data_IF_675167607025
#
_entry.id   IF_675167607025
#
_cell.length_a   1.000
_cell.length_b   1.000
_cell.length_c   1.000
_cell.angle_alpha   90.00
_cell.angle_beta   90.00
_cell.angle_gamma   90.00
#
_symmetry.space_group_name_H-M   'P 1'
#
loop_
_entity.id
_entity.type
_entity.pdbx_description
1 polymer ?
#
# COMPACT_ATOMS: atom_id res chain seq x y z
N UNK A 1 30.95 -17.98 6.63
CA UNK A 1 29.92 -19.08 6.92
C UNK A 1 31.21 -20.17 6.55
N UNK A 2 31.18 -21.51 7.29
CA UNK A 2 31.60 -22.78 6.61
C UNK A 2 31.48 -23.05 5.21
N UNK A 3 32.50 -23.23 4.65
CA UNK A 3 32.53 -23.69 3.12
C UNK A 3 31.70 -25.21 3.43
N UNK A 4 31.41 -26.23 4.07
CA UNK A 4 30.93 -27.55 3.88
C UNK A 4 28.87 -27.11 4.07
N UNK A 5 29.10 -26.10 4.29
CA UNK A 5 27.49 -25.88 3.95
C UNK A 5 27.15 -25.66 3.09
N UNK A 6 27.79 -25.48 1.82
CA UNK A 6 27.32 -24.76 0.33
C UNK A 6 27.79 -26.32 -0.48
N UNK A 7 28.21 -27.45 -0.08
CA UNK A 7 28.18 -28.95 -0.39
C UNK A 7 27.08 -29.60 0.92
N UNK A 8 26.11 -29.12 1.39
CA UNK A 8 25.53 -30.10 2.51
C UNK A 8 24.12 -30.29 1.64
N UNK A 9 23.86 -31.35 1.34
CA UNK A 9 22.77 -32.02 0.32
C UNK A 9 21.81 -32.36 1.19
N UNK A 10 21.80 -32.26 2.55
CA UNK A 10 20.22 -32.59 3.28
C UNK A 10 20.07 -30.46 3.86
N UNK A 11 20.65 -29.81 3.75
CA UNK A 11 20.30 -28.62 4.22
C UNK A 11 19.30 -27.99 3.48
N UNK A 12 17.92 -28.09 4.69
CA UNK A 12 16.76 -27.44 3.89
C UNK A 12 16.59 -26.11 3.89
N UNK A 13 16.75 -25.42 4.93
CA UNK A 13 16.71 -24.00 5.34
C UNK A 13 18.41 -23.52 5.92
N UNK A 14 18.82 -22.74 5.50
CA UNK A 14 19.98 -21.50 5.51
C UNK A 14 19.29 -20.16 5.65
N UNK A 15 19.49 -19.55 7.18
CA UNK A 15 19.05 -18.03 7.03
C UNK A 15 20.13 -17.61 7.95
N UNK A 16 21.41 -17.15 7.54
CA UNK A 16 22.38 -16.08 8.25
C UNK A 16 21.91 -14.68 8.19
N UNK A 17 22.55 -14.25 9.20
CA UNK A 17 22.35 -13.19 9.50
C UNK A 17 23.60 -12.29 9.86
N UNK A 18 24.36 -11.48 9.41
CA UNK A 18 25.12 -10.43 9.47
C UNK A 18 26.32 -11.14 9.42
N UNK A 19 26.65 -12.54 8.15
CA UNK A 19 27.60 -13.35 8.03
C UNK A 19 27.84 -12.70 6.56
N UNK A 20 29.73 -12.97 6.72
CA UNK A 20 30.51 -12.68 5.52
C UNK A 20 30.16 -14.05 4.57
N UNK A 21 29.72 -14.48 3.45
CA UNK A 21 29.88 -15.44 2.91
C UNK A 21 30.87 -15.32 1.57
N UNK A 22 31.75 -16.34 1.94
CA UNK A 22 32.99 -16.57 1.45
C UNK A 22 32.97 -16.87 0.02
N UNK A 23 33.16 -16.73 -0.85
CA UNK A 23 32.84 -17.21 -2.40
C UNK A 23 33.63 -19.09 -2.86
N UNK A 24 33.12 -19.19 -3.43
CA UNK A 24 33.59 -20.65 -3.53
C UNK A 24 32.93 -21.13 -4.95
N UNK A 25 34.30 -21.84 -5.44
CA UNK A 25 33.73 -22.87 -6.91
C UNK A 25 32.68 -23.76 -6.63
N UNK A 26 32.72 -24.38 -5.64
CA UNK A 26 31.39 -25.78 -5.43
C UNK A 26 30.30 -25.52 -4.70
N UNK A 27 29.22 -25.55 -5.24
CA UNK A 27 28.06 -25.45 -4.47
C UNK A 27 26.81 -26.12 -5.16
N UNK A 28 26.66 -27.07 -4.21
CA UNK A 28 25.79 -28.33 -4.30
C UNK A 28 24.87 -28.29 -2.61
N UNK A 29 23.44 -27.35 -3.12
CA UNK A 29 22.71 -27.27 -2.27
C UNK A 29 21.39 -28.43 -2.22
N UNK A 30 20.85 -29.48 -2.62
CA UNK A 30 19.67 -29.60 -3.69
C UNK A 30 18.75 -29.20 -2.98
N UNK A 31 18.64 -29.75 -1.86
CA UNK A 31 17.68 -29.62 -1.06
C UNK A 31 17.17 -28.24 -0.57
N UNK A 32 17.69 -27.12 -0.76
CA UNK A 32 17.54 -26.07 0.25
C UNK A 32 16.06 -25.53 -0.47
N UNK A 33 15.29 -25.22 0.21
CA UNK A 33 13.40 -24.45 0.12
C UNK A 33 13.96 -22.75 0.67
N UNK A 34 14.48 -22.79 1.44
CA UNK A 34 14.12 -21.45 2.51
C UNK A 34 15.91 -21.00 2.74
N UNK A 35 16.12 -19.65 1.87
CA UNK A 35 17.44 -19.24 2.17
C UNK A 35 16.63 -17.80 2.27
N UNK A 36 17.99 -17.45 3.40
CA UNK A 36 17.23 -15.78 4.01
C UNK A 36 18.72 -15.40 4.43
N UNK A 37 19.00 -14.88 3.49
CA UNK A 37 20.35 -13.39 3.46
C UNK A 37 20.14 -12.46 4.01
N UNK A 38 20.17 -11.94 5.38
CA UNK A 38 20.04 -10.95 5.93
C UNK A 38 21.49 -10.03 6.68
N UNK A 39 21.36 -8.77 6.08
CA UNK A 39 22.79 -8.13 6.29
C UNK A 39 24.02 -9.03 5.87
N UNK A 40 24.11 -9.98 4.74
CA UNK A 40 24.96 -11.07 4.77
C UNK A 40 26.04 -10.44 3.91
N UNK A 41 27.18 -9.88 3.96
CA UNK A 41 28.21 -9.42 2.81
C UNK A 41 28.67 -10.55 2.17
N UNK A 42 28.43 -10.55 0.39
CA UNK A 42 29.07 -11.48 -0.54
C UNK A 42 29.54 -10.57 -1.53
N UNK A 43 30.57 -11.74 -2.41
CA UNK A 43 31.45 -10.36 -2.87
C UNK A 43 31.24 -9.72 -4.29
N UNK A 44 30.39 -10.52 -4.39
CA UNK A 44 29.14 -9.70 -5.71
C UNK A 44 28.11 -10.37 -6.44
N UNK A 45 27.04 -9.70 -7.19
CA UNK A 45 25.95 -10.34 -7.79
C UNK A 45 26.17 -11.61 -8.33
N UNK A 46 27.01 -12.03 -9.14
CA UNK A 46 27.38 -13.27 -9.65
C UNK A 46 27.62 -14.43 -8.97
N UNK A 47 28.04 -14.24 -7.88
CA UNK A 47 27.80 -15.15 -6.93
C UNK A 47 26.88 -15.43 -6.04
N UNK A 48 25.68 -14.84 -5.82
CA UNK A 48 24.27 -14.84 -5.58
C UNK A 48 23.14 -15.06 -6.56
N UNK A 49 23.55 -14.99 -7.63
CA UNK A 49 23.43 -15.45 -8.60
C UNK A 49 23.59 -17.05 -9.00
N UNK A 50 24.64 -17.55 -8.39
CA UNK A 50 25.70 -18.66 -8.62
C UNK A 50 24.99 -19.77 -8.02
N UNK A 51 25.04 -19.18 -6.02
CA UNK A 51 24.41 -19.48 -5.22
C UNK A 51 22.82 -19.89 -5.62
N UNK A 52 22.08 -18.88 -5.78
CA UNK A 52 21.02 -19.29 -6.37
C UNK A 52 20.35 -20.41 -7.43
N UNK A 53 21.10 -20.32 -8.33
CA UNK A 53 21.06 -21.33 -9.34
C UNK A 53 21.64 -22.75 -8.71
N UNK A 54 22.36 -22.98 -7.80
CA UNK A 54 22.83 -23.87 -6.92
C UNK A 54 21.59 -24.63 -6.14
N UNK A 55 20.40 -24.11 -6.12
CA UNK A 55 19.53 -24.59 -5.48
C UNK A 55 17.89 -25.16 -6.15
N UNK A 56 17.88 -25.92 -6.29
CA UNK A 56 17.17 -26.37 -7.87
C UNK A 56 15.38 -26.27 -7.16
N UNK A 57 15.31 -26.58 -5.81
CA UNK A 57 14.00 -26.50 -5.27
C UNK A 57 13.61 -25.64 -4.32
N UNK A 58 14.55 -24.21 -4.17
CA UNK A 58 13.94 -23.27 -4.10
C UNK A 58 12.74 -22.83 -3.91
N UNK A 59 12.18 -22.16 -2.48
CA UNK A 59 10.53 -21.80 -2.91
C UNK A 59 10.44 -20.46 -1.96
N UNK A 60 11.22 -20.22 -1.22
CA UNK A 60 11.38 -18.79 0.11
C UNK A 60 13.04 -18.01 -0.20
N UNK A 61 13.22 -16.79 -1.33
CA UNK A 61 14.33 -16.68 -0.64
C UNK A 61 14.09 -14.94 -0.37
N UNK A 62 15.36 -14.63 0.45
CA UNK A 62 14.93 -12.88 0.84
C UNK A 62 16.61 -12.18 0.95
N UNK A 63 16.40 -11.87 0.59
CA UNK A 63 17.84 -10.65 0.23
C UNK A 63 17.50 -9.81 0.57
N UNK A 64 18.58 -9.24 2.31
CA UNK A 64 18.63 -7.90 2.53
C UNK A 64 19.81 -7.55 2.96
N UNK A 65 20.61 -6.13 2.24
CA UNK A 65 21.72 -5.74 2.40
C UNK A 65 22.30 -4.86 3.56
N UNK A 66 23.17 -5.61 4.14
CA UNK A 66 23.70 -4.42 4.90
C UNK A 66 23.55 -2.81 4.25
N UNK A 67 23.07 -1.79 5.47
CA UNK A 67 22.88 -0.37 4.59
C UNK A 67 24.49 0.23 4.89
N UNK A 68 25.33 -0.42 5.62
CA UNK A 68 26.73 0.04 6.02
C UNK A 68 27.72 -0.47 4.96
N UNK A 69 27.47 -1.68 4.61
CA UNK A 69 28.20 -1.81 3.46
C UNK A 69 28.26 -1.48 2.34
N UNK A 70 28.86 -0.91 1.00
CA UNK A 70 29.25 -0.95 -0.17
C UNK A 70 29.50 -2.18 -1.15
N UNK A 71 28.36 -2.00 -1.67
CA UNK A 71 28.12 -3.15 -2.47
C UNK A 71 28.52 -2.86 -4.13
N UNK A 72 29.32 -3.09 -4.59
CA UNK A 72 29.73 -2.70 -5.89
C UNK A 72 29.46 -4.00 -6.95
N UNK A 73 28.22 -3.66 -7.29
CA UNK A 73 27.79 -4.60 -8.43
C UNK A 73 26.71 -3.56 -9.12
N UNK A 74 26.98 -4.50 -10.38
CA UNK A 74 26.78 -3.61 -12.18
C UNK A 74 24.89 -4.60 -11.66
N UNK A 75 24.59 -5.44 -11.74
CA UNK A 75 23.36 -6.29 -11.39
C UNK A 75 22.81 -6.95 -10.46
N UNK A 76 21.80 -7.44 -9.95
CA UNK A 76 21.50 -8.54 -8.97
C UNK A 76 20.77 -9.17 -10.09
N UNK A 77 20.46 -10.52 -9.94
CA UNK A 77 20.41 -11.86 -11.02
C UNK A 77 19.90 -12.82 -10.52
N UNK A 78 18.39 -13.06 -10.32
CA UNK A 78 17.85 -13.82 -9.56
C UNK A 78 17.22 -14.87 -10.21
N UNK A 79 17.57 -15.88 -10.44
CA UNK A 79 16.83 -16.43 -11.71
C UNK A 79 16.29 -18.07 -10.96
N UNK A 80 15.31 -18.55 -11.50
CA UNK A 80 14.82 -19.62 -10.34
C UNK A 80 13.54 -20.25 -10.73
N UNK A 81 13.36 -20.94 -11.19
CA UNK A 81 11.78 -21.96 -11.73
C UNK A 81 10.99 -22.53 -10.40
N UNK A 82 11.47 -22.63 -9.34
CA UNK A 82 10.89 -22.74 -8.30
C UNK A 82 10.55 -22.23 -6.95
N UNK A 83 10.65 -20.28 -7.12
CA UNK A 83 10.45 -19.71 -6.41
C UNK A 83 9.21 -19.40 -6.69
N UNK A 84 9.06 -19.39 -5.31
CA UNK A 84 7.32 -18.63 -4.91
C UNK A 84 7.19 -17.71 -4.16
N UNK A 85 8.38 -17.45 -3.37
CA UNK A 85 8.34 -16.02 -3.07
C UNK A 85 9.90 -15.55 -2.81
N UNK A 86 9.87 -14.06 -3.12
CA UNK A 86 11.19 -13.12 -3.13
C UNK A 86 10.60 -11.92 -2.32
N UNK A 87 11.99 -11.76 -1.51
CA UNK A 87 11.99 -10.39 -0.81
C UNK A 87 13.25 -10.20 -1.35
N UNK A 88 13.76 -8.94 -1.50
CA UNK A 88 14.85 -8.12 -2.00
C UNK A 88 14.74 -6.71 -0.98
N UNK A 89 15.24 -6.31 -0.40
CA UNK A 89 15.62 -5.20 0.16
C UNK A 89 17.22 -4.82 0.19
N UNK A 90 17.63 -3.84 -0.93
CA UNK A 90 18.76 -3.56 -1.12
C UNK A 90 19.33 -1.89 -1.45
N UNK A 91 17.72 -1.33 -0.76
CA UNK A 91 18.23 0.30 0.12
C UNK A 91 18.98 0.64 1.17
N UNK A 92 20.35 0.98 0.26
CA UNK A 92 21.76 1.32 1.42
C UNK A 92 21.49 3.09 1.46
N UNK A 93 22.28 3.25 2.56
CA UNK A 93 22.84 4.56 2.63
C UNK A 93 23.49 5.03 1.62
N UNK A 94 23.39 5.35 0.39
CA UNK A 94 24.68 5.65 -0.47
C UNK A 94 24.15 7.48 -0.04
N UNK A 95 25.04 8.14 0.49
CA UNK A 95 24.94 9.69 0.70
C UNK A 95 25.20 10.05 -1.11
N UNK A 96 24.55 11.11 -0.90
CA UNK A 96 24.26 11.89 -2.09
C UNK A 96 25.13 12.12 -3.14
N UNK A 97 26.28 11.48 -3.71
CA UNK A 97 27.30 11.75 -4.59
C UNK A 97 27.58 11.06 -5.49
N UNK A 98 26.90 9.50 -5.41
CA UNK A 98 26.65 8.20 -6.43
C UNK A 98 26.47 8.84 -7.53
N UNK A 99 27.13 9.35 -8.94
CA UNK A 99 26.82 9.23 -10.24
C UNK A 99 25.67 7.84 -10.89
N UNK A 100 24.81 7.95 -11.22
CA UNK A 100 23.40 7.46 -11.75
C UNK A 100 24.33 5.96 -12.18
N UNK A 101 24.00 4.91 -10.93
CA UNK A 101 24.71 3.97 -10.26
C UNK A 101 24.97 2.79 -11.66
N UNK A 102 23.58 2.76 -13.03
CA UNK A 102 23.49 2.12 -13.65
C UNK A 102 22.85 0.67 -13.29
N UNK A 103 22.45 1.03 -12.02
CA UNK A 103 22.40 -0.57 -11.50
C UNK A 103 21.21 -1.10 -11.56
N UNK A 104 21.35 -2.30 -12.36
CA UNK A 104 19.92 -3.31 -12.90
C UNK A 104 19.36 -4.58 -11.80
N UNK A 105 18.33 -4.34 -11.73
CA UNK A 105 17.27 -6.04 -10.64
C UNK A 105 16.73 -6.57 -11.99
N UNK A 106 17.46 -7.76 -12.23
CA UNK A 106 16.73 -8.67 -12.71
C UNK A 106 16.24 -10.05 -12.33
N UNK A 107 14.81 -10.34 -12.60
CA UNK A 107 13.96 -11.59 -11.73
C UNK A 107 13.27 -12.01 -12.58
N UNK A 108 13.70 -13.14 -13.18
CA UNK A 108 13.49 -14.45 -13.66
C UNK A 108 12.72 -15.67 -12.82
N UNK A 109 11.27 -15.44 -12.35
CA UNK A 109 11.23 -16.26 -11.78
C UNK A 109 9.95 -16.16 -12.08
N UNK A 110 9.26 -16.96 -12.90
CA UNK A 110 7.81 -17.37 -13.38
C UNK A 110 6.85 -18.08 -12.19
N UNK A 111 7.28 -19.06 -11.28
CA UNK A 111 6.78 -19.46 -10.52
C UNK A 111 5.88 -18.33 -9.15
N UNK A 112 6.37 -17.01 -9.27
CA UNK A 112 6.19 -15.94 -8.12
C UNK A 112 5.02 -15.55 -7.71
N UNK A 113 4.88 -16.48 -6.45
CA UNK A 113 3.09 -15.81 -5.84
C UNK A 113 3.44 -14.40 -5.01
N UNK A 114 4.57 -14.31 -4.77
CA UNK A 114 5.30 -13.12 -3.53
C UNK A 114 6.26 -12.28 -3.73
N UNK A 115 6.30 -11.28 -4.25
CA UNK A 115 7.73 -10.07 -4.50
C UNK A 115 7.41 -8.63 -3.84
N UNK A 116 8.34 -8.82 -2.84
CA UNK A 116 8.64 -7.55 -2.16
C UNK A 116 9.96 -6.84 -2.25
N UNK A 117 10.04 -5.82 -3.53
CA UNK A 117 11.16 -5.25 -3.71
C UNK A 117 11.17 -3.65 -3.11
N UNK A 118 12.42 -3.55 -2.29
CA UNK A 118 12.79 -2.32 -2.41
C UNK A 118 14.10 -1.82 -1.93
N UNK A 119 14.06 -0.98 -3.37
CA UNK A 119 15.38 -0.88 -4.41
C UNK A 119 15.54 1.05 -4.47
N UNK A 120 16.16 1.58 -3.53
CA UNK A 120 16.02 3.21 -4.25
C UNK A 120 17.37 3.56 -5.25
N UNK A 121 18.42 2.43 -5.36
CA UNK A 121 19.04 2.33 -6.28
C UNK A 121 19.23 2.07 -7.68
N UNK A 122 18.96 1.04 -7.54
CA UNK A 122 18.95 0.47 -9.22
C UNK A 122 17.95 1.63 -10.36
N UNK A 123 18.77 1.72 -11.25
CA UNK A 123 18.16 2.30 -12.19
C UNK A 123 17.52 1.92 -13.68
N UNK A 124 17.28 0.61 -13.16
CA UNK A 124 16.66 -0.42 -14.38
C UNK A 124 15.95 -1.48 -13.65
N UNK A 125 15.28 -2.43 -13.75
CA UNK A 125 14.54 -3.23 -13.97
C UNK A 125 13.66 -4.03 -15.03
N UNK A 126 13.92 -5.39 -14.49
CA UNK A 126 13.07 -6.47 -15.73
C UNK A 126 13.04 -7.24 -14.74
N UNK A 127 11.64 -7.38 -14.95
CA UNK A 127 10.71 -8.69 -14.07
C UNK A 127 9.87 -9.75 -15.17
N UNK A 128 10.31 -11.19 -15.23
CA UNK A 128 9.40 -11.79 -15.68
C UNK A 128 7.93 -11.85 -15.74
N UNK A 129 7.17 -12.33 -16.85
CA UNK A 129 5.82 -12.21 -16.26
C UNK A 129 5.54 -12.74 -14.88
N UNK A 130 4.82 -12.28 -13.78
CA UNK A 130 3.82 -13.03 -12.66
C UNK A 130 2.84 -13.51 -12.66
N UNK A 131 2.71 -14.52 -12.19
CA UNK A 131 1.77 -15.31 -11.81
C UNK A 131 0.27 -13.95 -11.75
N UNK A 132 -1.05 -14.55 -12.47
CA UNK A 132 -2.05 -13.47 -11.78
C UNK A 132 -2.31 -13.54 -10.42
N UNK A 133 -2.10 -14.54 -9.39
CA UNK A 133 -1.74 -14.46 -8.18
C UNK A 133 -0.69 -13.75 -7.23
N UNK A 134 0.05 -13.76 -7.98
CA UNK A 134 0.80 -12.97 -7.08
C UNK A 134 0.66 -11.64 -6.20
N UNK A 135 1.37 -11.49 -5.61
CA UNK A 135 1.45 -10.32 -4.56
C UNK A 135 2.51 -9.14 -4.53
N UNK A 136 2.61 -8.15 -4.98
CA UNK A 136 3.76 -7.41 -5.15
C UNK A 136 3.55 -6.23 -4.38
N UNK A 137 4.80 -5.95 -3.36
CA UNK A 137 5.12 -4.91 -2.80
C UNK A 137 6.43 -4.18 -3.40
N UNK A 138 6.29 -2.70 -3.97
CA UNK A 138 7.15 -1.92 -4.55
C UNK A 138 7.88 -0.38 -3.75
N UNK A 139 8.58 -0.35 -3.26
CA UNK A 139 9.53 0.66 -2.67
C UNK A 139 10.67 0.70 -3.63
N UNK A 140 10.49 1.00 -4.65
CA UNK A 140 11.53 1.87 -5.66
C UNK A 140 11.66 3.19 -5.83
N UNK A 141 12.89 4.14 -5.94
CA UNK A 141 13.23 5.21 -6.54
C UNK A 141 13.72 5.33 -8.01
N UNK A 142 13.96 4.33 -8.75
CA UNK A 142 14.69 3.95 -9.77
C UNK A 142 15.75 5.04 -10.37
N UNK A 143 16.61 5.10 -9.31
CA UNK A 143 17.83 5.60 -8.53
C UNK A 143 17.26 7.48 -8.89
N UNK A 144 16.19 7.63 -8.87
CA UNK A 144 15.45 9.37 -8.82
C UNK A 144 15.97 9.83 -7.81
N UNK A 145 16.40 11.44 -7.30
CA UNK A 145 16.68 12.12 -6.22
C UNK A 145 15.35 12.12 -6.06
N UNK A 146 14.97 12.78 -4.34
CA UNK A 146 13.90 13.03 -4.22
C UNK A 146 13.36 14.27 -4.13
N UNK A 147 14.37 15.26 -4.21
CA UNK A 147 14.67 16.66 -4.41
C UNK A 147 14.29 17.41 -5.63
N UNK A 148 14.14 16.09 -6.70
CA UNK A 148 13.82 16.32 -7.88
C UNK A 148 12.84 16.50 -8.07
N UNK A 149 11.90 18.05 -9.10
CA UNK A 149 10.72 17.88 -9.41
C UNK A 149 10.76 17.12 -11.19
N UNK A 150 11.83 16.87 -11.95
CA UNK A 150 11.57 16.57 -13.25
C UNK A 150 11.97 15.17 -13.26
N UNK A 151 11.45 14.88 -13.92
CA UNK A 151 11.29 13.26 -14.29
C UNK A 151 11.94 13.52 -16.48
N UNK A 152 12.99 12.92 -16.63
CA UNK A 152 13.68 12.96 -18.34
C UNK A 152 12.66 11.85 -18.86
N UNK A 153 13.05 11.92 -20.55
CA UNK A 153 12.47 10.88 -20.87
C UNK A 153 12.75 9.56 -21.02
N UNK A 154 13.97 9.14 -20.71
CA UNK A 154 14.99 7.86 -20.56
C UNK A 154 13.72 7.09 -18.71
N UNK A 155 14.24 8.12 -17.81
CA UNK A 155 13.21 7.32 -16.48
C UNK A 155 11.96 7.20 -16.67
N UNK A 156 11.37 8.13 -17.41
CA UNK A 156 10.34 7.71 -18.28
C UNK A 156 9.83 6.52 -18.61
N UNK A 157 10.32 6.35 -19.61
CA UNK A 157 10.42 5.13 -20.43
C UNK A 157 10.86 3.84 -19.30
N UNK A 158 11.96 3.96 -18.11
CA UNK A 158 11.78 2.65 -17.13
C UNK A 158 10.89 2.48 -16.58
N UNK A 159 10.30 3.75 -15.76
CA UNK A 159 8.78 3.61 -15.26
C UNK A 159 7.71 3.20 -15.70
N UNK A 160 7.64 3.68 -17.22
CA UNK A 160 6.30 2.90 -18.04
C UNK A 160 7.05 1.66 -18.12
N UNK A 161 8.12 0.96 -18.39
CA UNK A 161 8.43 -0.08 -18.74
C UNK A 161 7.73 -1.02 -17.54
N UNK A 162 8.64 -0.63 -16.00
CA UNK A 162 8.24 -1.09 -14.98
C UNK A 162 6.83 -1.66 -14.82
N UNK A 163 6.03 -0.58 -14.61
CA UNK A 163 4.54 -0.98 -14.21
C UNK A 163 4.05 -1.58 -15.68
N UNK A 164 4.48 -1.22 -17.05
CA UNK A 164 4.02 -2.71 -17.54
C UNK A 164 3.65 -4.13 -17.41
N UNK A 165 5.10 -4.42 -16.80
CA UNK A 165 5.59 -5.90 -16.31
C UNK A 165 4.39 -6.13 -15.61
N UNK A 166 3.87 -5.39 -14.36
CA UNK A 166 3.03 -5.30 -13.21
C UNK A 166 1.59 -5.18 -13.81
N UNK A 167 1.18 -5.38 -14.79
CA UNK A 167 -0.13 -5.07 -15.56
C UNK A 167 -1.18 -6.22 -15.28
N UNK A 168 0.00 -7.31 -15.21
CA UNK A 168 -0.99 -8.88 -15.01
C UNK A 168 -1.51 -8.68 -13.00
N UNK A 169 -0.83 -7.90 -12.48
CA UNK A 169 -1.02 -8.11 -11.10
C UNK A 169 -2.17 -7.41 -10.49
N UNK A 170 -2.63 -8.91 -9.13
CA UNK A 170 -3.90 -8.56 -8.51
C UNK A 170 -4.37 -8.03 -7.36
N UNK A 171 -2.78 -8.18 -6.63
CA UNK A 171 -2.80 -7.38 -5.26
C UNK A 171 -1.29 -6.48 -5.59
N UNK A 172 -1.54 -5.61 -5.33
CA UNK A 172 -0.34 -4.49 -5.22
C UNK A 172 -0.01 -3.35 -4.30
N UNK A 173 0.81 -3.33 -3.29
CA UNK A 173 1.65 -1.87 -2.40
C UNK A 173 2.62 -1.38 -3.02
N UNK A 174 2.03 -0.24 -3.09
CA UNK A 174 3.36 0.77 -3.42
C UNK A 174 3.48 2.14 -2.10
N UNK A 175 4.71 1.88 -2.07
CA UNK A 175 5.24 2.87 -0.99
C UNK A 175 4.89 4.43 -1.68
N UNK A 176 5.15 5.41 -0.51
CA UNK A 176 5.56 6.85 -0.94
C UNK A 176 6.09 7.37 -2.14
N UNK A 177 7.52 6.84 -1.84
CA UNK A 177 8.00 6.69 -2.84
C UNK A 177 8.34 6.58 -3.75
N UNK A 178 7.36 5.36 -3.92
CA UNK A 178 7.15 4.97 -5.47
C UNK A 178 6.09 5.47 -6.15
N UNK A 179 4.90 6.03 -5.40
CA UNK A 179 4.00 7.24 -5.45
C UNK A 179 4.29 8.47 -5.74
N UNK A 180 5.00 9.13 -5.24
CA UNK A 180 5.93 10.20 -5.43
C UNK A 180 6.44 10.28 -6.92
N UNK A 181 6.89 9.30 -7.48
CA UNK A 181 7.65 9.39 -8.49
C UNK A 181 6.59 9.11 -9.63
N UNK A 182 5.74 8.33 -9.16
CA UNK A 182 4.66 8.00 -10.35
C UNK A 182 3.90 9.60 -10.57
N UNK A 183 3.80 10.30 -8.94
CA UNK A 183 3.19 11.50 -9.42
C UNK A 183 3.54 12.89 -10.08
N UNK A 184 5.09 12.78 -10.16
CA UNK A 184 6.41 13.11 -11.33
C UNK A 184 6.25 12.88 -12.87
N UNK A 185 5.50 11.39 -12.91
CA UNK A 185 5.60 10.68 -14.18
C UNK A 185 4.29 11.26 -14.21
N UNK A 186 3.04 11.29 -13.69
CA UNK A 186 1.67 11.78 -14.24
C UNK A 186 1.54 12.79 -14.56
N UNK A 187 3.13 14.01 -14.54
CA UNK A 187 2.58 15.40 -15.10
C UNK A 187 2.87 15.28 -16.96
N UNK A 188 3.17 13.95 -17.43
CA UNK A 188 3.97 14.20 -18.77
C UNK A 188 3.20 12.94 -19.29
N UNK A 189 2.50 11.47 -18.59
CA UNK A 189 1.95 10.92 -19.78
C UNK A 189 1.38 9.87 -18.76
N UNK A 190 0.26 8.73 -19.07
CA UNK A 190 -0.51 8.42 -18.43
C UNK A 190 0.23 6.75 -17.91
N UNK A 191 -0.53 6.60 -16.92
CA UNK A 191 0.41 4.88 -16.49
C UNK A 191 -0.24 3.98 -17.12
N UNK A 192 0.16 2.92 -17.67
CA UNK A 192 -0.22 1.57 -18.07
C UNK A 192 -1.49 1.05 -17.18
N UNK A 193 -2.25 0.49 -17.99
CA UNK A 193 -3.52 -0.37 -17.40
C UNK A 193 -3.17 -1.51 -16.70
N UNK A 194 -3.87 -1.24 -15.36
CA UNK A 194 -3.90 -2.36 -14.50
C UNK A 194 -4.75 -3.15 -14.76
N UNK A 195 -5.51 -4.12 -15.72
CA UNK A 195 -7.30 -4.74 -15.85
C UNK A 195 -7.35 -5.85 -14.82
N UNK A 196 -6.67 -6.13 -14.15
CA UNK A 196 -6.90 -7.25 -13.36
C UNK A 196 -6.28 -6.80 -11.97
N UNK A 197 -6.10 -5.50 -11.48
CA UNK A 197 -6.00 -4.99 -10.67
C UNK A 197 -7.13 -4.98 -9.74
N UNK A 198 -6.99 -5.64 -8.42
CA UNK A 198 -8.21 -5.86 -7.02
C UNK A 198 -7.67 -5.20 -6.32
N UNK A 199 -6.51 -5.75 -5.51
CA UNK A 199 -6.23 -5.03 -4.46
C UNK A 199 -5.28 -3.89 -4.45
N UNK A 200 -5.74 -2.75 -4.05
CA UNK A 200 -4.38 -1.55 -4.28
C UNK A 200 -3.93 -1.40 -2.86
N UNK A 201 -2.97 -1.46 -2.39
CA UNK A 201 -2.35 -0.64 -1.24
C UNK A 201 -1.52 0.60 -1.64
N UNK A 202 -1.39 1.89 -1.19
CA UNK A 202 -0.64 3.05 -1.36
C UNK A 202 -0.87 3.97 -0.39
N UNK A 203 0.99 4.37 -0.25
CA UNK A 203 1.33 5.11 0.94
C UNK A 203 1.51 6.31 0.22
N UNK A 204 0.65 7.64 0.31
CA UNK A 204 0.65 8.47 -0.06
C UNK A 204 1.29 9.75 0.86
N UNK A 205 2.33 10.60 0.16
CA UNK A 205 2.62 11.65 0.98
C UNK A 205 1.18 12.78 0.58
N UNK A 206 1.18 14.05 1.60
CA UNK A 206 -0.07 14.74 1.34
C UNK A 206 0.07 15.46 -0.55
N UNK A 207 1.08 15.72 -0.57
CA UNK A 207 1.58 16.62 -1.79
C UNK A 207 1.21 15.65 -3.38
N UNK A 208 1.40 14.37 -3.11
CA UNK A 208 1.03 13.57 -4.30
C UNK A 208 -0.34 13.16 -4.11
N UNK A 209 -1.12 13.38 -3.34
CA UNK A 209 -2.15 12.63 -3.18
C UNK A 209 -3.75 13.40 -4.23
N UNK A 210 -3.14 14.28 -4.46
CA UNK A 210 -4.05 15.04 -5.73
C UNK A 210 -3.85 14.05 -7.00
N UNK A 211 -3.25 13.68 -7.35
CA UNK A 211 -2.48 12.34 -8.40
C UNK A 211 -3.59 10.87 -8.05
N UNK A 212 -4.24 10.80 -6.85
CA UNK A 212 -4.92 9.65 -6.41
C UNK A 212 -6.30 9.20 -7.66
N UNK A 213 -6.82 10.39 -8.46
CA UNK A 213 -7.54 9.89 -9.41
C UNK A 213 -7.26 9.33 -10.28
N UNK A 214 -6.21 9.87 -11.13
CA UNK A 214 -5.53 9.62 -12.14
C UNK A 214 -4.92 8.32 -12.23
N UNK A 215 -4.08 7.82 -11.22
CA UNK A 215 -3.74 6.03 -10.51
C UNK A 215 -5.21 5.35 -10.98
N UNK A 216 -5.82 5.64 -10.54
CA UNK A 216 -7.44 4.95 -9.91
C UNK A 216 -8.00 4.95 -11.71
N UNK A 217 -7.73 5.55 -12.16
CA UNK A 217 -8.28 5.88 -13.81
C UNK A 217 -7.23 4.50 -14.30
N UNK A 218 -6.15 4.16 -14.05
CA UNK A 218 -5.09 3.01 -14.81
C UNK A 218 -5.98 1.70 -14.02
N UNK A 219 -6.52 1.59 -12.89
CA UNK A 219 -7.42 0.90 -12.36
C UNK A 219 -8.84 0.26 -12.29
N UNK A 220 -9.15 -0.30 -13.54
CA UNK A 220 -10.87 0.25 -14.05
C UNK A 220 -11.52 -1.34 -13.04
N UNK A 221 -10.73 -2.18 -12.86
CA UNK A 221 -11.43 -3.55 -11.82
C UNK A 221 -11.26 -3.47 -10.19
N UNK A 222 -10.34 -2.34 -9.78
CA UNK A 222 -10.40 -2.11 -8.31
C UNK A 222 -11.37 -2.64 -7.48
N UNK A 223 -11.59 -3.70 -6.57
CA UNK A 223 -12.29 -3.58 -5.68
C UNK A 223 -11.84 -3.50 -4.26
N UNK A 224 -10.62 -3.13 -3.77
CA UNK A 224 -10.23 -2.68 -2.45
C UNK A 224 -8.99 -1.86 -2.83
N UNK A 225 -9.24 -0.89 -2.05
CA UNK A 225 -8.38 0.20 -1.67
C UNK A 225 -8.24 0.55 -0.47
N UNK A 226 -6.60 0.51 -0.14
CA UNK A 226 -6.03 0.85 1.47
C UNK A 226 -5.25 1.94 1.17
N UNK A 227 -5.58 3.08 2.09
CA UNK A 227 -4.56 3.91 1.52
C UNK A 227 -4.11 4.16 3.45
N UNK A 228 -3.15 4.50 3.28
CA UNK A 228 -1.97 5.85 4.11
C UNK A 228 -1.49 6.39 3.34
N UNK A 229 -1.98 8.02 4.82
CA UNK A 229 -1.18 8.77 4.65
C UNK A 229 0.10 9.10 5.72
N UNK A 230 1.07 10.05 4.83
CA UNK A 230 2.41 10.33 5.67
C UNK A 230 2.38 11.96 5.03
N UNK A 231 2.91 12.81 6.48
CA UNK A 231 3.36 13.72 6.28
C UNK A 231 2.19 14.99 6.07
N UNK A 232 1.15 14.62 7.08
CA UNK A 232 -0.46 15.37 6.51
C UNK A 232 -0.14 16.51 7.82
N UNK A 233 -0.17 17.64 6.69
CA UNK A 233 -0.49 19.04 7.88
C UNK A 233 -1.33 19.27 7.86
N UNK A 234 -2.02 20.08 8.79
CA UNK A 234 -3.41 20.27 9.18
C UNK A 234 -4.15 21.14 8.23
N UNK A 235 -3.36 22.09 7.50
CA UNK A 235 -3.85 23.53 6.60
C UNK A 235 -3.15 23.34 5.41
N UNK A 236 -2.84 21.69 5.17
CA UNK A 236 -3.07 21.90 4.01
C UNK A 236 -4.11 21.45 2.50
N UNK A 237 -4.26 22.22 1.67
CA UNK A 237 -6.00 21.91 0.93
C UNK A 237 -5.64 20.93 -0.27
N UNK A 238 -6.34 19.49 0.00
CA UNK A 238 -6.43 18.62 -1.23
C UNK A 238 -7.22 19.03 -2.59
N UNK A 239 -6.63 19.15 -3.62
CA UNK A 239 -7.01 19.34 -4.58
C UNK A 239 -6.81 18.13 -5.79
N UNK A 240 -8.01 17.20 -5.73
CA UNK A 240 -8.42 15.70 -6.19
C UNK A 240 -7.97 16.43 -7.90
N UNK A 241 -6.92 16.25 -8.40
CA UNK A 241 -7.01 16.60 -10.16
C UNK A 241 -7.11 14.85 -10.47
N UNK A 242 -9.01 15.10 -11.41
CA UNK A 242 -8.93 14.79 -12.46
C UNK A 242 -10.24 15.45 -12.72
N UNK A 243 -10.78 15.53 -14.26
CA UNK A 243 -11.41 15.78 -15.48
C UNK A 243 -12.86 14.77 -15.24
N UNK A 244 -12.47 13.75 -14.95
CA UNK A 244 -13.67 12.71 -14.73
C UNK A 244 -13.52 11.73 -13.74
N UNK A 245 -14.49 11.27 -13.30
CA UNK A 245 -14.71 9.95 -12.12
C UNK A 245 -13.95 8.65 -12.53
N UNK A 246 -12.93 7.86 -11.81
CA UNK A 246 -12.17 6.70 -12.15
C UNK A 246 -13.62 6.19 -12.24
N UNK A 247 -13.08 4.78 -13.18
CA UNK A 247 -14.54 3.91 -13.37
C UNK A 247 -14.35 3.10 -12.63
N UNK A 248 -13.55 2.87 -11.70
CA UNK A 248 -13.46 1.68 -10.49
C UNK A 248 -14.45 2.01 -9.38
N UNK A 249 -14.03 3.19 -9.23
CA UNK A 249 -15.22 4.32 -8.25
C UNK A 249 -16.81 4.16 -8.71
N UNK A 250 -16.88 3.73 -9.83
CA UNK A 250 -18.09 3.95 -10.51
C UNK A 250 -18.81 1.98 -10.50
N UNK A 251 -17.88 1.37 -10.54
CA UNK A 251 -18.26 0.03 -11.01
C UNK A 251 -17.44 -0.77 -11.02
N UNK A 252 -16.71 -0.71 -9.62
CA UNK A 252 -15.67 -2.24 -8.72
C UNK A 252 -15.52 -2.14 -7.83
N UNK A 253 -15.27 -0.66 -6.87
CA UNK A 253 -14.73 -0.70 -6.21
C UNK A 253 -15.75 -0.74 -4.47
N UNK A 254 -15.50 -1.58 -4.11
CA UNK A 254 -16.35 -2.19 -3.03
C UNK A 254 -15.90 -2.15 -1.61
N UNK A 255 -14.48 -1.89 -1.50
CA UNK A 255 -13.83 -1.71 -0.12
C UNK A 255 -12.52 -0.47 -0.44
N UNK A 256 -13.00 0.28 0.89
CA UNK A 256 -11.69 1.46 1.10
C UNK A 256 -11.42 1.44 2.87
N UNK A 257 -10.42 1.52 2.63
CA UNK A 257 -9.56 1.58 4.08
C UNK A 257 -8.56 2.84 4.03
N UNK A 258 -8.54 3.66 5.04
CA UNK A 258 -7.51 5.15 5.35
C UNK A 258 -7.13 4.19 6.82
N UNK A 259 -5.98 3.74 7.03
CA UNK A 259 -5.26 3.40 8.17
C UNK A 259 -4.66 4.16 8.74
N UNK A 260 -4.50 5.70 8.43
CA UNK A 260 -3.81 6.59 8.80
C UNK A 260 -5.09 7.29 9.85
N UNK A 261 -4.60 7.55 11.05
CA UNK A 261 -5.82 8.12 11.93
C UNK A 261 -6.17 9.27 11.62
N UNK A 262 -7.53 9.53 11.30
CA UNK A 262 -7.90 11.11 10.70
C UNK A 262 -8.35 11.73 12.30
N UNK A 263 -7.35 13.27 11.83
CA UNK A 263 -7.34 14.21 12.83
C UNK A 263 -8.03 15.30 12.80
N UNK A 264 -9.20 15.34 11.36
CA UNK A 264 -10.10 16.31 11.04
C UNK A 264 -9.67 17.31 10.26
N UNK A 265 -8.27 16.73 9.58
CA UNK A 265 -7.87 18.09 8.51
C UNK A 265 -9.00 18.27 7.12
N UNK A 266 -8.82 19.30 6.70
CA UNK A 266 -9.38 19.41 5.74
C UNK A 266 -9.12 18.52 4.62
N UNK A 267 -8.14 18.39 4.30
CA UNK A 267 -7.85 17.80 3.08
C UNK A 267 -8.25 15.63 3.27
N UNK A 268 -8.03 15.57 4.75
CA UNK A 268 -8.45 14.23 5.44
C UNK A 268 -10.06 14.23 5.09
N UNK A 269 -10.28 15.14 4.83
CA UNK A 269 -12.20 15.58 5.07
C UNK A 269 -12.84 15.07 3.89
N UNK A 270 -11.95 16.02 2.52
CA UNK A 270 -11.70 16.21 0.88
C UNK A 270 -11.28 14.66 0.72
N UNK A 271 -10.84 14.40 1.05
CA UNK A 271 -10.66 12.91 0.59
C UNK A 271 -12.02 11.60 0.89
N UNK A 272 -12.54 11.96 1.89
CA UNK A 272 -13.58 10.99 2.51
C UNK A 272 -14.74 11.50 1.77
N UNK A 273 -14.59 12.71 1.63
CA UNK A 273 -16.06 13.55 0.91
C UNK A 273 -15.69 12.59 -0.84
N UNK A 274 -14.68 12.57 -1.28
CA UNK A 274 -14.41 12.27 -2.90
C UNK A 274 -15.21 10.91 -2.96
N UNK A 275 -14.57 9.98 -2.35
CA UNK A 275 -15.19 8.41 -1.80
C UNK A 275 -16.47 8.19 -1.69
N UNK A 276 -17.15 8.86 -1.15
CA UNK A 276 -18.54 9.08 -0.87
C UNK A 276 -19.47 9.30 -1.92
N UNK A 277 -18.73 10.34 -2.41
CA UNK A 277 -19.75 11.23 -3.39
C UNK A 277 -19.78 10.39 -4.63
N UNK A 278 -18.57 9.53 -5.40
CA UNK A 278 -17.75 9.02 -6.41
C UNK A 278 -18.24 7.58 -6.29
N UNK A 279 -18.41 6.93 -5.15
CA UNK A 279 -18.13 5.22 -5.45
C UNK A 279 -19.90 4.81 -5.46
N UNK A 280 -20.46 4.28 -6.68
CA UNK A 280 -21.41 4.20 -6.47
C UNK A 280 -21.73 2.69 -6.00
N UNK A 281 -20.68 1.72 -5.94
CA UNK A 281 -21.10 0.53 -5.69
C UNK A 281 -20.18 -0.07 -4.11
N UNK A 282 -19.49 1.22 -3.20
CA UNK A 282 -18.62 0.78 -2.17
C UNK A 282 -19.70 0.25 -1.04
N UNK A 283 -19.36 -1.00 -0.81
CA UNK A 283 -19.64 -1.88 0.35
C UNK A 283 -18.93 -1.35 1.59
N UNK A 284 -17.87 -0.50 1.66
CA UNK A 284 -17.01 -0.80 3.12
C UNK A 284 -16.15 0.47 3.10
N UNK A 285 -16.40 1.78 3.93
CA UNK A 285 -15.48 2.51 4.19
C UNK A 285 -14.89 2.37 5.60
N UNK A 286 -13.76 2.34 5.77
CA UNK A 286 -12.64 2.15 7.06
C UNK A 286 -11.99 3.41 7.20
N UNK A 287 -12.59 4.09 8.70
CA UNK A 287 -11.61 5.65 8.63
C UNK A 287 -10.96 4.90 10.52
N UNK A 288 -9.64 5.23 10.46
CA UNK A 288 -9.00 5.10 12.03
C UNK A 288 -9.33 6.80 12.57
N UNK A 289 -9.90 7.04 14.09
CA UNK A 289 -10.40 8.00 14.32
C UNK A 289 -9.57 8.33 15.79
N UNK A 290 -9.01 9.47 15.71
CA UNK A 290 -8.26 10.08 17.09
C UNK A 290 -9.59 10.10 18.26
N UNK A 291 -8.90 9.80 19.17
CA UNK A 291 -10.01 10.35 20.26
C UNK A 291 -9.64 11.46 20.74
N UNK A 292 -10.85 12.53 20.96
CA UNK A 292 -10.19 13.72 21.61
C UNK A 292 -11.02 14.21 22.92
N UNK A 293 -10.65 14.88 23.60
CA UNK A 293 -10.71 15.22 24.88
C UNK A 293 -12.57 15.82 25.24
N UNK A 294 -13.77 14.87 25.44
CA UNK A 294 -15.05 15.32 25.46
C UNK A 294 -15.03 16.22 26.43
N UNK A 295 -15.19 17.65 25.54
CA UNK A 295 -16.27 18.28 26.63
C UNK A 295 -17.27 19.18 25.32
N UNK A 296 -18.70 19.46 25.50
CA UNK A 296 -19.55 19.84 24.36
C UNK A 296 -20.05 18.96 23.85
N UNK A 297 -19.21 18.01 22.92
CA UNK A 297 -19.89 17.36 21.75
C UNK A 297 -20.50 16.14 22.76
N UNK A 298 -20.82 15.94 23.40
CA UNK A 298 -22.45 15.37 24.50
C UNK A 298 -23.57 16.00 24.12
N UNK A 299 -23.59 17.49 23.97
CA UNK A 299 -24.96 17.85 24.18
C UNK A 299 -25.23 18.00 22.69
N UNK A 300 -24.50 17.71 21.35
CA UNK A 300 -25.18 17.46 19.86
C UNK A 300 -25.37 16.25 19.79
N UNK A 301 -25.13 15.37 20.26
CA UNK A 301 -25.03 13.93 19.87
C UNK A 301 -26.61 13.35 20.46
N UNK A 302 -26.89 14.00 21.81
CA UNK A 302 -28.10 14.23 22.71
C UNK A 302 -28.88 14.44 22.40
N UNK A 303 -29.08 15.83 21.28
CA UNK A 303 -30.32 16.81 20.97
C UNK A 303 -30.84 15.93 19.63
N UNK A 304 -29.99 15.24 18.80
CA UNK A 304 -30.13 14.41 17.79
C UNK A 304 -31.08 13.20 17.97
N UNK A 305 -30.99 12.79 19.68
CA UNK A 305 -31.72 11.91 19.92
C UNK A 305 -33.14 12.18 19.68
N UNK A 306 -33.43 13.15 19.95
CA UNK A 306 -35.20 13.56 20.11
C UNK A 306 -36.07 13.51 19.46
N UNK A 307 -36.09 12.83 18.08
CA UNK A 307 -36.90 12.96 17.05
C UNK A 307 -37.59 11.50 16.35
N UNK A 308 -38.65 11.65 16.05
CA UNK A 308 -39.77 10.40 15.64
C UNK A 308 -39.16 9.58 14.29
N UNK A 309 -39.98 8.47 14.42
CA UNK A 309 -39.47 7.43 12.97
C UNK A 309 -40.45 7.69 12.14
N UNK A 310 -39.87 7.05 10.96
CA UNK A 310 -40.61 7.18 9.99
C UNK A 310 -40.43 5.41 8.66
N UNK A 311 -40.80 4.12 9.38
CA UNK A 311 -40.99 3.27 8.32
C UNK A 311 -41.04 1.50 8.77
N UNK A 312 -42.09 0.68 8.52
CA UNK A 312 -42.16 -0.25 9.48
C UNK A 312 -41.20 -1.33 8.71
N UNK A 313 -40.29 -1.98 8.25
CA UNK A 313 -39.65 -2.93 7.72
C UNK A 313 -38.40 -3.01 8.44
N UNK A 314 -38.13 -3.17 9.16
CA UNK A 314 -36.53 -3.24 10.00
C UNK A 314 -36.76 -4.44 10.97
N UNK A 315 -35.95 -5.17 10.19
CA UNK A 315 -35.96 -6.87 11.14
C UNK A 315 -34.56 -6.70 12.34
N UNK A 316 -35.50 -7.32 13.55
CA UNK A 316 -34.41 -6.95 14.93
C UNK A 316 -33.34 -7.45 14.92
N UNK A 317 -32.15 -6.46 15.23
CA UNK A 317 -30.93 -7.22 15.73
C UNK A 317 -30.32 -6.86 17.24
N UNK A 318 -31.28 -7.75 18.37
CA UNK A 318 -31.05 -7.90 19.94
C UNK A 318 -29.59 -8.39 20.18
N UNK A 319 -28.46 -7.41 20.67
CA UNK A 319 -28.56 -7.37 21.91
C UNK A 319 -27.18 -7.11 21.91
N UNK A 320 -26.97 -5.55 22.59
CA UNK A 320 -25.91 -5.19 23.54
C UNK A 320 -26.12 -4.16 24.73
N UNK A 321 -25.35 -5.50 25.53
CA UNK A 321 -25.38 -4.98 27.04
C UNK A 321 -24.26 -3.60 27.12
N UNK A 322 -24.48 -2.56 27.13
CA UNK A 322 -24.13 -1.22 27.93
C UNK A 322 -24.50 0.24 27.20
N UNK A 323 -25.33 0.71 27.56
CA UNK A 323 -25.32 2.15 27.87
C UNK A 323 -26.11 2.68 26.98
N UNK A 324 -27.16 3.86 27.71
CA UNK A 324 -28.16 4.35 26.34
C UNK A 324 -27.79 5.20 25.10
N UNK A 325 -26.54 5.97 25.25
CA UNK A 325 -26.25 6.60 24.17
C UNK A 325 -25.37 6.26 23.08
N UNK A 326 -26.06 4.68 22.86
CA UNK A 326 -25.39 3.85 21.46
C UNK A 326 -26.02 3.90 20.70
N UNK A 327 -27.12 4.16 20.22
CA UNK A 327 -28.38 3.74 20.07
C UNK A 327 -29.19 4.61 18.73
N UNK A 328 -28.13 5.45 18.64
CA UNK A 328 -28.75 6.80 17.81
C UNK A 328 -27.76 7.42 17.04
N UNK A 329 -26.35 7.45 16.75
CA UNK A 329 -25.79 7.41 15.71
C UNK A 329 -26.35 6.10 15.24
N UNK A 330 -26.70 4.97 15.20
CA UNK A 330 -26.82 3.90 14.64
C UNK A 330 -28.45 4.37 14.06
N UNK A 331 -29.05 5.12 14.69
CA UNK A 331 -30.61 5.57 13.85
C UNK A 331 -30.78 6.52 12.87
N UNK A 332 -30.11 7.47 13.14
CA UNK A 332 -29.58 8.99 11.97
C UNK A 332 -28.99 8.02 10.74
N UNK A 333 -27.93 6.57 10.61
CA UNK A 333 -27.86 6.21 9.47
C UNK A 333 -28.96 5.48 9.35
N UNK A 334 -29.86 5.08 10.08
CA UNK A 334 -31.09 4.24 9.44
C UNK A 334 -32.06 5.11 9.18
N UNK A 335 -32.06 6.25 9.59
CA UNK A 335 -33.09 7.32 9.02
C UNK A 335 -32.80 7.90 7.83
N UNK A 336 -31.52 8.69 7.51
CA UNK A 336 -31.25 9.37 6.21
C UNK A 336 -31.01 8.69 4.84
N UNK A 337 -31.06 6.91 5.17
CA UNK A 337 -30.53 6.56 3.94
C UNK A 337 -31.55 6.22 3.44
N UNK A 338 -32.06 7.01 2.68
CA UNK A 338 -32.72 7.33 1.50
C UNK A 338 -32.46 6.17 0.55
N UNK A 339 -33.01 4.62 0.69
CA UNK A 339 -32.53 3.85 -0.61
C UNK A 339 -31.25 2.93 0.03
N UNK A 340 -30.31 3.65 0.32
CA UNK A 340 -28.92 3.59 0.21
C UNK A 340 -28.15 3.13 0.78
N UNK A 341 -28.58 2.20 2.63
CA UNK A 341 -27.37 2.15 3.24
C UNK A 341 -27.62 0.66 3.84
N UNK A 342 -27.40 -0.71 3.04
CA UNK A 342 -27.98 -1.78 3.54
C UNK A 342 -27.15 -2.30 5.30
N UNK A 343 -26.01 -1.39 5.54
CA UNK A 343 -25.59 -2.08 6.98
C UNK A 343 -24.58 -0.50 7.51
N UNK A 344 -24.07 -0.39 8.43
CA UNK A 344 -23.12 0.51 9.33
C UNK A 344 -22.41 -0.48 10.31
N UNK A 345 -21.03 -0.08 10.24
CA UNK A 345 -20.80 -1.05 11.23
C UNK A 345 -19.67 -0.03 12.08
N UNK A 346 -19.98 0.72 13.11
CA UNK A 346 -18.74 1.33 13.85
C UNK A 346 -17.63 0.25 14.43
N UNK A 347 -16.55 0.31 14.51
CA UNK A 347 -15.40 -0.56 15.64
C UNK A 347 -14.54 0.57 16.06
N UNK A 348 -15.26 1.32 17.07
CA UNK A 348 -14.42 2.19 18.17
C UNK A 348 -13.68 1.85 18.74
N UNK A 349 -11.84 1.49 18.62
CA UNK A 349 -11.43 1.13 19.54
C UNK A 349 -10.02 1.91 20.19
N UNK A 350 -10.22 2.05 20.91
CA UNK A 350 -8.79 3.50 21.66
C UNK A 350 -7.29 2.95 21.86
N UNK A 351 -6.33 3.96 21.36
CA UNK A 351 -5.26 3.78 20.89
C UNK A 351 -5.03 4.66 22.54
N UNK A 352 -4.21 4.37 23.45
CA UNK A 352 -4.15 5.31 24.08
C UNK A 352 -2.50 5.89 24.79
N UNK A 353 -1.94 5.55 22.98
CA UNK A 353 -0.35 5.84 23.14
C UNK A 353 -0.57 7.05 22.51
N UNK A 354 -0.33 8.57 22.75
CA UNK A 354 0.14 9.37 22.43
C UNK A 354 -0.75 10.84 22.67
N UNK A 355 -0.09 11.12 23.79
CA UNK A 355 -0.63 12.15 25.04
C UNK A 355 0.16 13.55 23.70
N UNK A 356 -1.52 14.33 22.98
CA UNK A 356 -0.98 15.89 22.78
C UNK A 356 -2.18 16.31 22.12
N UNK A 357 -2.44 15.98 21.02
CA UNK A 357 -3.15 16.26 20.13
C UNK A 357 -4.80 16.12 19.74
N UNK A 358 -5.61 16.30 19.79
CA UNK A 358 -6.95 16.42 19.97
C UNK A 358 -7.72 16.28 18.11
N UNK A 359 -8.91 15.91 18.17
CA UNK A 359 -9.60 15.89 16.79
C UNK A 359 -10.09 17.49 16.98
N UNK A 360 -10.14 18.44 15.93
CA UNK A 360 -10.57 20.12 15.84
C UNK A 360 -11.47 19.83 15.98
N UNK A 361 -12.41 21.07 16.57
CA UNK A 361 -14.03 20.99 16.34
C UNK A 361 -14.19 20.94 15.00
N UNK A 362 -13.70 21.81 14.29
CA UNK A 362 -14.26 21.99 12.85
C UNK A 362 -13.93 20.68 12.33
N UNK A 363 -13.25 19.62 12.59
CA UNK A 363 -12.84 18.26 12.44
C UNK A 363 -14.10 17.23 12.64
N UNK A 364 -14.51 17.66 13.58
CA UNK A 364 -15.89 17.18 14.37
C UNK A 364 -17.41 17.36 13.60
N UNK A 365 -17.19 18.67 13.44
CA UNK A 365 -18.24 19.50 12.38
C UNK A 365 -18.35 18.72 10.64
N UNK A 366 -17.09 18.98 10.51
CA UNK A 366 -16.69 18.21 8.83
C UNK A 366 -17.11 16.84 8.88
N UNK A 367 -16.83 15.82 9.97
CA UNK A 367 -17.12 14.13 9.84
C UNK A 367 -18.79 14.11 10.08
N UNK A 368 -19.31 15.37 10.44
CA UNK A 368 -21.06 15.24 10.60
C UNK A 368 -21.36 15.54 9.02
N UNK A 369 -20.68 16.28 8.36
CA UNK A 369 -21.58 16.71 7.12
C UNK A 369 -20.85 15.91 6.39
N UNK A 370 -19.90 15.26 6.27
CA UNK A 370 -19.46 14.55 5.59
C UNK A 370 -20.50 12.75 6.10
N UNK A 371 -20.77 12.70 6.55
CA UNK A 371 -21.86 11.66 6.86
C UNK A 371 -23.20 11.89 6.24
N UNK A 372 -23.65 13.07 6.31
CA UNK A 372 -25.06 13.54 5.78
C UNK A 372 -24.78 13.36 4.33
N UNK A 373 -23.89 13.34 3.35
CA UNK A 373 -23.66 13.71 1.95
C UNK A 373 -24.52 12.82 1.51
N UNK A 374 -25.76 12.84 0.41
CA UNK A 374 -26.22 11.95 -0.58
C UNK A 374 -24.98 10.86 -0.90
N UNK A 375 -25.51 9.42 -0.93
CA UNK A 375 -24.76 8.44 -1.77
C UNK A 375 -25.23 7.94 -2.87
N UNK A 376 -24.11 7.38 -3.83
CA UNK A 376 -24.40 6.96 -5.13
C UNK A 376 -24.49 4.98 -4.51
N UNK A 377 -24.10 4.78 -3.70
CA UNK A 377 -23.93 3.39 -3.50
C UNK A 377 -25.07 3.21 -2.61
N UNK A 378 -25.37 2.40 -2.52
CA UNK A 378 -26.58 1.38 -1.55
C UNK A 378 -26.82 0.48 -0.96
N UNK A 379 -24.97 0.05 -0.59
CA UNK A 379 -24.55 -0.67 0.34
C UNK A 379 -23.67 -0.23 1.02
N UNK A 380 -22.90 0.97 1.60
CA UNK A 380 -21.89 1.57 1.72
C UNK A 380 -21.69 1.33 3.44
N UNK A 381 -21.33 0.54 4.18
CA UNK A 381 -21.14 0.44 5.22
C UNK A 381 -19.80 1.45 5.58
N UNK A 382 -20.00 2.26 6.51
CA UNK A 382 -18.69 2.91 7.09
C UNK A 382 -18.52 2.11 8.18
N UNK A 383 -16.80 1.98 8.67
CA UNK A 383 -16.25 1.55 10.14
C UNK A 383 -15.46 2.34 10.34
N UNK A 384 -16.16 3.31 12.03
CA UNK A 384 -14.77 4.39 12.50
C UNK A 384 -14.49 2.78 12.94
N UNK A 385 -12.81 3.08 13.30
CA UNK A 385 -11.82 2.83 13.96
C UNK A 385 -11.19 3.19 15.13
#
# INVERSE_FOLDING_TARGET
MPLSIYTCESLVSLKPSDVLLADSEYFSIPCLKIMHLVNSIYTNGAFLEKLISSCPVLEDLTVVKDRDAEYDFEALRVRSQSLKSLVVDIDGHTYMDSENTGKAVVIDAPGLNYLSLKDKQSASFVISELSLSAKVNVNVSFDMDFDTDVIDSSKRSVVRTFFTMLSTVRDMTLSGTTLHIISLYLKHELLPQFPYLIRFNAVFYNSDLGKLPNILQSCPNLKSLVLELEEFKMNDLLVLSSSSVPECLRSSLEHVEIKTLIRGAVAEMELVKYFLENSAVLKKLKLCLRRGRMNEESIILMELLGLRRCSPSCEEIKRFNRGPARMEVARYFVENSLQVLKKLVLDIRCSTAEKGLCITEEGSYMLRDLLALPRPSTMCQILLK
#
